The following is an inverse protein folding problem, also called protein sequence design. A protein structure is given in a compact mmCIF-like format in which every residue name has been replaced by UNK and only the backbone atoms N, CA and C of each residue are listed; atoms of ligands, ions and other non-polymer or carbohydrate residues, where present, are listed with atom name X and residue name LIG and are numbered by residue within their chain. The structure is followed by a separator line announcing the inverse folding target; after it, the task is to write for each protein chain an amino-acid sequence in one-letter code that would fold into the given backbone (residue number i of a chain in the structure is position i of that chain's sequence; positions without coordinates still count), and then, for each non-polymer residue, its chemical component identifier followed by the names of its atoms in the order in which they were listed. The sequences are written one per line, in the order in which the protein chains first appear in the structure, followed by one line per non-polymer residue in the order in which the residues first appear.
data_IF_856034689141
#
_entry.id   IF_856034689141
#
_cell.length_a   1.000
_cell.length_b   1.000
_cell.length_c   1.000
_cell.angle_alpha   90.00
_cell.angle_beta   90.00
_cell.angle_gamma   90.00
#
_symmetry.space_group_name_H-M   'P 1'
#
loop_
_entity.id
_entity.type
_entity.pdbx_description
1 polymer ?
2 polymer ?
3 water ?
#
# COMPACT_ATOMS: atom_id res chain seq x y z
N UNK A 1 -9.90 -24.33 -10.16
CA UNK A 1 -10.44 -23.84 -8.90
C UNK A 1 -9.65 -22.68 -8.30
N UNK A 2 -10.30 -21.97 -7.39
CA UNK A 2 -9.71 -20.91 -6.63
C UNK A 2 -8.81 -21.44 -5.51
N UNK A 3 -7.59 -20.92 -5.49
CA UNK A 3 -6.61 -21.26 -4.51
C UNK A 3 -6.88 -20.50 -3.21
N UNK A 4 -7.62 -21.11 -2.30
CA UNK A 4 -8.04 -20.43 -1.08
C UNK A 4 -6.92 -19.92 -0.18
N UNK A 5 -5.71 -20.47 -0.32
CA UNK A 5 -4.58 -19.97 0.43
C UNK A 5 -4.25 -18.54 0.12
N UNK A 6 -4.67 -18.10 -1.06
CA UNK A 6 -4.46 -16.70 -1.48
C UNK A 6 -5.31 -15.73 -0.64
N UNK A 7 -6.25 -16.23 0.17
CA UNK A 7 -6.96 -15.32 1.10
C UNK A 7 -6.17 -14.96 2.34
N UNK A 8 -4.95 -15.49 2.50
CA UNK A 8 -4.07 -15.16 3.61
C UNK A 8 -3.89 -13.63 3.80
N UNK A 9 -3.73 -12.93 2.67
CA UNK A 9 -3.51 -11.48 2.66
C UNK A 9 -4.71 -10.73 3.25
N UNK A 10 -5.90 -11.14 2.81
CA UNK A 10 -7.14 -10.56 3.37
C UNK A 10 -7.23 -10.82 4.85
N UNK A 11 -6.97 -12.05 5.28
CA UNK A 11 -7.02 -12.35 6.69
C UNK A 11 -6.11 -11.46 7.53
N UNK A 12 -4.91 -11.23 6.99
CA UNK A 12 -3.95 -10.36 7.64
C UNK A 12 -4.51 -8.95 7.71
N UNK A 13 -5.01 -8.48 6.57
CA UNK A 13 -5.59 -7.14 6.48
C UNK A 13 -6.74 -6.94 7.46
N UNK A 14 -7.57 -8.00 7.59
CA UNK A 14 -8.61 -7.95 8.65
C UNK A 14 -8.08 -7.85 10.05
N UNK A 15 -7.05 -8.59 10.37
CA UNK A 15 -6.41 -8.54 11.68
C UNK A 15 -5.74 -7.18 11.93
N UNK A 16 -5.15 -6.62 10.87
CA UNK A 16 -4.53 -5.29 10.95
C UNK A 16 -5.58 -4.22 11.24
N UNK A 17 -6.71 -4.30 10.55
CA UNK A 17 -7.83 -3.36 10.71
C UNK A 17 -8.32 -3.49 12.15
N UNK A 18 -8.43 -4.71 12.65
CA UNK A 18 -8.92 -4.91 14.04
C UNK A 18 -7.97 -4.29 15.04
N UNK A 19 -6.68 -4.39 14.76
CA UNK A 19 -5.66 -3.80 15.62
C UNK A 19 -5.77 -2.26 15.60
N UNK A 20 -6.01 -1.72 14.41
CA UNK A 20 -6.11 -0.27 14.15
C UNK A 20 -7.45 0.27 14.71
N UNK A 21 -8.28 -0.65 15.21
CA UNK A 21 -9.67 -0.42 15.66
C UNK A 21 -10.49 0.37 14.66
N UNK A 22 -10.62 -0.13 13.45
CA UNK A 22 -11.27 0.59 12.39
C UNK A 22 -12.12 -0.30 11.53
N UNK A 23 -13.00 0.33 10.80
CA UNK A 23 -13.79 -0.34 9.84
C UNK A 23 -12.83 -1.14 8.94
N UNK A 24 -13.15 -2.39 8.58
CA UNK A 24 -12.13 -3.18 7.88
C UNK A 24 -11.68 -2.60 6.54
N UNK A 25 -10.36 -2.56 6.37
CA UNK A 25 -9.82 -2.27 5.07
C UNK A 25 -10.04 -3.48 4.17
N UNK A 26 -10.15 -3.23 2.88
CA UNK A 26 -10.42 -4.30 1.92
C UNK A 26 -9.50 -4.25 0.72
N UNK A 27 -9.20 -5.41 0.18
CA UNK A 27 -8.56 -5.44 -1.12
C UNK A 27 -9.62 -5.37 -2.21
N UNK A 28 -9.44 -4.52 -3.20
CA UNK A 28 -10.32 -4.50 -4.35
C UNK A 28 -10.11 -5.67 -5.32
N UNK A 29 -10.80 -5.67 -6.45
CA UNK A 29 -10.76 -6.75 -7.41
C UNK A 29 -9.50 -6.72 -8.29
N UNK A 30 -8.58 -5.83 -7.93
CA UNK A 30 -7.23 -5.85 -8.48
C UNK A 30 -6.24 -6.23 -7.43
N UNK A 31 -6.70 -6.66 -6.26
CA UNK A 31 -5.79 -7.11 -5.25
C UNK A 31 -5.04 -5.98 -4.54
N UNK A 32 -5.63 -4.77 -4.53
CA UNK A 32 -5.00 -3.60 -3.93
C UNK A 32 -5.89 -2.91 -2.93
N UNK A 33 -5.24 -2.31 -1.96
CA UNK A 33 -5.91 -1.55 -0.89
C UNK A 33 -5.25 -0.18 -0.84
N UNK A 34 -5.93 0.86 -1.35
CA UNK A 34 -5.43 2.23 -1.37
C UNK A 34 -5.79 2.92 -0.11
N UNK A 35 -4.87 3.67 0.46
CA UNK A 35 -5.04 4.32 1.73
C UNK A 35 -4.43 5.73 1.67
N UNK A 36 -5.02 6.66 2.45
CA UNK A 36 -4.40 7.93 2.73
C UNK A 36 -4.04 8.00 4.19
N UNK A 37 -2.79 8.38 4.51
CA UNK A 37 -2.26 8.42 5.84
C UNK A 37 -2.04 9.85 6.23
N UNK A 38 -2.61 10.22 7.38
CA UNK A 38 -2.42 11.53 7.98
C UNK A 38 -2.77 12.69 7.07
N UNK A 39 -3.77 12.48 6.22
CA UNK A 39 -4.19 13.41 5.15
C UNK A 39 -3.04 13.96 4.32
N UNK A 40 -2.01 13.12 4.16
CA UNK A 40 -0.77 13.61 3.58
C UNK A 40 -0.14 12.63 2.61
N UNK A 41 -0.12 11.35 2.96
CA UNK A 41 0.61 10.38 2.17
C UNK A 41 -0.34 9.42 1.47
N UNK A 42 -0.01 9.08 0.24
CA UNK A 42 -0.70 8.09 -0.52
C UNK A 42 0.03 6.75 -0.51
N UNK A 43 -0.64 5.67 -0.10
CA UNK A 43 0.02 4.35 0.13
C UNK A 43 -0.93 3.31 -0.42
N UNK A 44 -0.39 2.26 -1.00
CA UNK A 44 -1.19 1.16 -1.48
C UNK A 44 -0.59 -0.14 -1.02
N UNK A 45 -1.42 -1.05 -0.56
CA UNK A 45 -0.98 -2.44 -0.34
C UNK A 45 -1.45 -3.28 -1.50
N UNK A 46 -0.56 -4.08 -2.11
CA UNK A 46 -0.85 -4.80 -3.32
C UNK A 46 -0.45 -6.26 -3.15
N UNK A 47 -1.38 -7.18 -3.45
CA UNK A 47 -1.10 -8.59 -3.26
C UNK A 47 -0.49 -9.18 -4.52
N UNK A 48 0.73 -9.70 -4.42
CA UNK A 48 1.32 -10.34 -5.57
C UNK A 48 1.25 -11.84 -5.33
N UNK A 49 0.15 -12.43 -5.74
CA UNK A 49 -0.16 -13.81 -5.35
C UNK A 49 0.84 -14.78 -5.97
N UNK A 50 1.18 -14.54 -7.23
CA UNK A 50 2.06 -15.43 -7.98
C UNK A 50 3.43 -15.49 -7.35
N UNK A 51 3.92 -14.38 -6.82
CA UNK A 51 5.23 -14.33 -6.20
C UNK A 51 5.21 -14.38 -4.70
N UNK A 52 4.03 -14.62 -4.12
CA UNK A 52 3.90 -14.86 -2.69
C UNK A 52 4.53 -13.73 -1.90
N UNK A 53 4.03 -12.51 -2.16
CA UNK A 53 4.54 -11.37 -1.43
C UNK A 53 3.47 -10.26 -1.37
N UNK A 54 3.58 -9.45 -0.36
CA UNK A 54 2.74 -8.25 -0.23
C UNK A 54 3.62 -7.05 -0.51
N UNK A 55 3.14 -6.16 -1.35
CA UNK A 55 3.87 -4.91 -1.65
C UNK A 55 3.25 -3.75 -0.94
N UNK A 56 4.10 -2.95 -0.35
CA UNK A 56 3.73 -1.63 0.18
C UNK A 56 4.28 -0.61 -0.79
N UNK A 57 3.44 0.27 -1.32
CA UNK A 57 3.83 1.18 -2.36
C UNK A 57 3.39 2.57 -1.98
N UNK A 58 4.29 3.52 -2.09
CA UNK A 58 3.99 4.89 -1.72
C UNK A 58 4.34 5.88 -2.77
N UNK A 59 3.58 6.98 -2.83
CA UNK A 59 3.86 8.11 -3.75
C UNK A 59 4.92 8.98 -3.17
N UNK A 60 6.10 9.09 -3.84
CA UNK A 60 7.19 9.94 -3.37
C UNK A 60 6.98 11.33 -3.98
N UNK A 61 7.44 12.35 -3.31
CA UNK A 61 7.34 13.72 -3.82
C UNK A 61 8.62 14.47 -3.54
N UNK A 62 9.72 14.06 -4.21
CA UNK A 62 10.99 14.78 -4.06
C UNK A 62 10.92 16.21 -4.63
N UNK A 63 11.67 17.14 -4.04
CA UNK A 63 11.93 18.45 -4.68
C UNK A 63 12.31 18.27 -6.14
N UNK A 64 11.63 19.04 -6.99
CA UNK A 64 11.87 19.13 -8.43
C UNK A 64 13.36 19.19 -8.83
N UNK A 65 14.21 19.70 -7.94
CA UNK A 65 15.63 19.92 -8.25
C UNK A 65 16.58 19.03 -7.42
N UNK A 66 16.04 18.00 -6.75
CA UNK A 66 16.90 17.00 -6.12
C UNK A 66 17.64 16.36 -7.29
N UNK A 67 18.97 16.29 -7.20
CA UNK A 67 19.72 15.70 -8.31
C UNK A 67 19.33 14.23 -8.48
N UNK A 68 19.21 13.79 -9.73
CA UNK A 68 18.89 12.38 -10.03
C UNK A 68 19.94 11.45 -9.42
N UNK A 69 21.20 11.87 -9.34
CA UNK A 69 22.22 11.09 -8.59
C UNK A 69 21.88 10.78 -7.13
N UNK A 70 21.20 11.72 -6.47
CA UNK A 70 20.77 11.53 -5.10
C UNK A 70 19.68 10.45 -5.02
N UNK A 71 18.75 10.50 -5.96
CA UNK A 71 17.65 9.53 -5.99
C UNK A 71 18.24 8.14 -6.29
N UNK A 72 19.21 8.10 -7.22
CA UNK A 72 19.87 6.79 -7.53
C UNK A 72 20.65 6.23 -6.36
N UNK A 73 21.23 7.04 -5.49
CA UNK A 73 21.82 6.55 -4.26
C UNK A 73 20.78 5.98 -3.31
N UNK A 74 19.69 6.71 -3.15
CA UNK A 74 18.51 6.21 -2.46
C UNK A 74 18.02 4.86 -2.93
N UNK A 75 18.09 4.63 -4.25
CA UNK A 75 17.62 3.40 -4.87
C UNK A 75 18.38 2.18 -4.34
N UNK A 76 19.58 2.40 -3.78
CA UNK A 76 20.35 1.27 -3.23
C UNK A 76 19.94 0.91 -1.85
N UNK A 77 19.08 1.69 -1.19
CA UNK A 77 18.73 1.40 0.17
C UNK A 77 18.33 -0.05 0.54
N UNK A 78 17.54 -0.70 -0.30
CA UNK A 78 17.21 -2.12 -0.01
C UNK A 78 18.44 -2.98 0.16
N UNK A 79 19.43 -2.77 -0.69
CA UNK A 79 20.69 -3.53 -0.49
C UNK A 79 21.33 -3.23 0.82
N UNK A 80 21.42 -1.97 1.21
CA UNK A 80 22.17 -1.54 2.36
C UNK A 80 21.58 -2.01 3.67
N UNK A 81 20.24 -2.07 3.77
CA UNK A 81 19.63 -2.39 5.06
C UNK A 81 18.24 -3.07 5.00
N UNK A 82 17.82 -3.53 3.83
CA UNK A 82 16.55 -4.23 3.62
C UNK A 82 15.36 -3.31 3.82
N UNK A 83 15.63 -2.03 3.85
CA UNK A 83 14.58 -1.01 3.91
C UNK A 83 13.97 -0.69 2.61
N UNK A 84 13.07 0.33 2.59
CA UNK A 84 12.40 0.65 1.37
C UNK A 84 13.23 1.12 0.21
N UNK A 85 12.75 0.96 -0.96
CA UNK A 85 13.41 1.37 -2.17
C UNK A 85 12.71 2.54 -2.79
N UNK A 86 13.21 2.95 -3.94
CA UNK A 86 12.54 3.92 -4.79
C UNK A 86 12.89 3.69 -6.25
N UNK A 87 12.06 4.22 -7.12
CA UNK A 87 12.28 4.18 -8.53
C UNK A 87 11.28 5.06 -9.25
N UNK A 88 11.49 5.22 -10.55
CA UNK A 88 10.61 5.98 -11.41
C UNK A 88 9.68 5.07 -12.15
N UNK A 89 8.39 5.35 -12.08
CA UNK A 89 7.45 4.75 -12.93
C UNK A 89 7.25 5.57 -14.22
N UNK A 90 7.54 4.96 -15.36
CA UNK A 90 7.55 5.74 -16.60
C UNK A 90 6.14 5.97 -17.19
N UNK A 91 5.17 5.10 -16.87
CA UNK A 91 3.77 5.36 -17.20
C UNK A 91 3.37 6.75 -16.66
N UNK A 92 3.46 6.92 -15.34
CA UNK A 92 2.96 8.12 -14.66
C UNK A 92 3.96 9.26 -14.54
N UNK A 93 5.27 9.00 -14.69
CA UNK A 93 6.28 9.99 -14.39
C UNK A 93 6.48 10.29 -12.95
N UNK A 94 5.84 9.48 -12.10
CA UNK A 94 5.96 9.65 -10.67
C UNK A 94 6.95 8.67 -10.00
N UNK A 95 7.67 9.20 -9.05
CA UNK A 95 8.57 8.40 -8.21
C UNK A 95 7.74 7.63 -7.20
N UNK A 96 8.09 6.36 -7.07
CA UNK A 96 7.44 5.42 -6.14
C UNK A 96 8.39 4.93 -5.11
N UNK A 97 8.00 4.88 -3.84
CA UNK A 97 8.71 4.20 -2.78
C UNK A 97 8.03 2.82 -2.60
N UNK A 98 8.81 1.80 -2.21
CA UNK A 98 8.24 0.46 -2.13
C UNK A 98 8.96 -0.38 -1.07
N UNK A 99 8.22 -1.33 -0.51
CA UNK A 99 8.81 -2.38 0.35
C UNK A 99 8.06 -3.64 0.02
N UNK A 100 8.74 -4.77 -0.04
CA UNK A 100 8.09 -6.05 -0.25
C UNK A 100 8.26 -6.88 0.97
N UNK A 101 7.21 -7.60 1.35
CA UNK A 101 7.25 -8.53 2.51
C UNK A 101 6.83 -9.92 1.97
N UNK A 102 7.74 -10.90 2.03
CA UNK A 102 7.32 -12.24 1.59
C UNK A 102 6.23 -12.78 2.51
N UNK A 103 5.35 -13.58 1.90
CA UNK A 103 4.19 -14.14 2.63
C UNK A 103 4.64 -14.81 3.93
N UNK A 104 5.73 -15.59 3.87
CA UNK A 104 6.36 -16.25 5.04
C UNK A 104 6.68 -15.34 6.22
N UNK A 105 6.92 -14.05 5.97
CA UNK A 105 7.29 -13.12 7.00
C UNK A 105 6.17 -12.19 7.45
N UNK A 106 4.99 -12.31 6.87
CA UNK A 106 3.92 -11.40 7.19
C UNK A 106 3.35 -11.68 8.56
N UNK A 107 3.06 -10.61 9.24
CA UNK A 107 2.36 -10.60 10.51
C UNK A 107 1.87 -9.22 10.74
N UNK A 108 0.96 -9.03 11.69
CA UNK A 108 0.45 -7.70 11.93
C UNK A 108 1.56 -6.76 12.43
N UNK A 109 2.40 -7.16 13.40
CA UNK A 109 3.49 -6.22 13.82
C UNK A 109 4.47 -5.92 12.69
N UNK A 110 4.81 -6.90 11.87
CA UNK A 110 5.73 -6.67 10.71
C UNK A 110 5.12 -5.72 9.73
N UNK A 111 3.86 -5.89 9.39
CA UNK A 111 3.22 -4.97 8.51
C UNK A 111 3.24 -3.55 9.08
N UNK A 112 2.89 -3.41 10.36
CA UNK A 112 2.91 -2.09 11.04
C UNK A 112 4.30 -1.46 10.94
N UNK A 113 5.32 -2.22 11.30
CA UNK A 113 6.71 -1.73 11.30
C UNK A 113 7.14 -1.32 9.90
N UNK A 114 6.85 -2.11 8.90
CA UNK A 114 7.24 -1.82 7.58
C UNK A 114 6.47 -0.64 6.97
N UNK A 115 5.19 -0.48 7.32
CA UNK A 115 4.44 0.68 6.85
C UNK A 115 5.03 1.93 7.46
N UNK A 116 5.31 1.92 8.74
CA UNK A 116 5.91 3.14 9.41
C UNK A 116 7.25 3.44 8.76
N UNK A 117 8.02 2.40 8.47
CA UNK A 117 9.32 2.61 7.79
C UNK A 117 9.17 3.27 6.46
N UNK A 118 8.22 2.83 5.67
CA UNK A 118 7.99 3.37 4.39
C UNK A 118 7.58 4.82 4.51
N UNK A 119 6.67 5.10 5.45
CA UNK A 119 6.19 6.46 5.63
C UNK A 119 7.30 7.39 6.00
N UNK A 120 8.16 6.98 6.91
CA UNK A 120 9.25 7.88 7.33
C UNK A 120 10.24 8.09 6.17
N UNK A 121 10.47 7.08 5.34
CA UNK A 121 11.27 7.21 4.11
C UNK A 121 10.67 8.21 3.17
N UNK A 122 9.35 8.13 2.93
CA UNK A 122 8.60 9.09 2.13
C UNK A 122 8.75 10.49 2.72
N UNK A 123 8.64 10.59 4.02
CA UNK A 123 8.71 11.91 4.69
C UNK A 123 10.09 12.51 4.41
N UNK A 124 11.12 11.71 4.56
CA UNK A 124 12.51 12.21 4.37
C UNK A 124 12.69 12.71 2.98
N UNK A 125 12.23 11.99 1.96
CA UNK A 125 12.42 12.42 0.58
C UNK A 125 11.65 13.66 0.22
N UNK A 126 10.51 13.85 0.86
CA UNK A 126 9.63 14.91 0.42
C UNK A 126 10.22 16.18 0.88
N UNK A 127 10.89 16.14 2.00
CA UNK A 127 11.46 17.36 2.53
C UNK A 127 12.96 17.52 2.34
N UNK A 128 13.62 16.56 1.69
CA UNK A 128 15.06 16.64 1.47
C UNK A 128 15.39 17.89 0.64
N UNK B 4 -17.58 2.63 15.34
CA UNK B 4 -17.13 1.74 14.21
C UNK B 4 -16.28 2.55 13.19
N UNK B 5 -15.20 3.16 13.68
CA UNK B 5 -14.60 4.37 13.04
C UNK B 5 -13.90 4.12 11.70
N UNK B 6 -13.90 5.15 10.85
CA UNK B 6 -13.26 5.09 9.53
C UNK B 6 -11.76 5.33 9.68
N UNK B 7 -11.35 5.92 10.79
CA UNK B 7 -9.98 6.37 10.94
C UNK B 7 -9.23 5.54 11.96
N UNK B 8 -8.42 4.64 11.44
CA UNK B 8 -7.62 3.79 12.28
C UNK B 8 -6.40 4.48 12.79
N UNK B 9 -5.90 3.98 13.89
CA UNK B 9 -4.73 4.53 14.49
C UNK B 9 -3.67 3.42 14.52
N UNK B 10 -2.65 3.63 13.70
CA UNK B 10 -1.52 2.75 13.60
C UNK B 10 -0.51 3.29 14.57
N UNK B 11 -0.21 2.54 15.62
CA UNK B 11 0.81 2.93 16.58
C UNK B 11 1.98 1.99 16.51
N UNK B 12 3.15 2.53 16.27
CA UNK B 12 4.34 1.72 16.17
C UNK B 12 5.55 2.63 16.43
N UNK B 13 6.48 2.17 17.28
CA UNK B 13 7.74 2.87 17.52
C UNK B 13 7.57 4.34 18.00
N UNK B 14 6.62 4.57 18.90
CA UNK B 14 6.40 5.88 19.47
C UNK B 14 5.71 6.88 18.54
N UNK B 15 5.11 6.40 17.46
CA UNK B 15 4.39 7.24 16.50
C UNK B 15 2.98 6.71 16.32
N UNK B 16 2.05 7.63 16.07
CA UNK B 16 0.69 7.33 15.75
C UNK B 16 0.30 7.93 14.42
N UNK B 17 -0.18 7.09 13.52
CA UNK B 17 -0.60 7.46 12.18
C UNK B 17 -2.06 7.20 11.99
N UNK B 18 -2.76 8.12 11.33
CA UNK B 18 -4.15 7.94 11.07
C UNK B 18 -4.32 7.38 9.71
N UNK B 19 -5.02 6.26 9.58
CA UNK B 19 -5.21 5.60 8.32
C UNK B 19 -6.64 5.70 7.88
N UNK B 20 -6.88 6.04 6.63
CA UNK B 20 -8.22 5.98 6.03
C UNK B 20 -8.16 5.31 4.70
N UNK B 21 -9.18 4.56 4.33
CA UNK B 21 -9.32 4.11 3.00
C UNK B 21 -9.40 5.23 1.99
N UNK B 22 -8.72 5.11 0.83
CA UNK B 22 -8.71 6.09 -0.19
C UNK B 22 -9.79 6.05 -1.23
N UNK B 23 -10.96 6.46 -0.84
CA UNK B 23 -12.00 6.70 -1.86
C UNK B 23 -12.07 8.13 -2.39
N UNK B 24 -12.92 8.38 -3.38
CA UNK B 24 -12.94 9.71 -4.00
C UNK B 24 -13.25 10.80 -2.97
N UNK B 25 -14.11 10.50 -2.02
CA UNK B 25 -14.36 11.38 -0.92
C UNK B 25 -13.16 11.75 -0.08
N UNK B 26 -12.32 10.77 0.25
CA UNK B 26 -11.22 10.96 1.16
C UNK B 26 -10.09 11.66 0.39
N UNK B 27 -9.99 11.48 -0.90
CA UNK B 27 -8.99 12.19 -1.75
C UNK B 27 -9.28 13.68 -1.75
N UNK B 28 -10.58 14.03 -1.79
CA UNK B 28 -11.01 15.45 -1.80
C UNK B 28 -10.58 16.22 -0.56
N UNK B 29 -10.17 15.54 0.48
CA UNK B 29 -9.80 16.17 1.71
C UNK B 29 -8.31 16.54 1.67
N UNK B 30 -7.51 15.87 0.84
CA UNK B 30 -6.11 16.25 0.70
C UNK B 30 -6.08 17.75 0.33
N UNK B 31 -4.93 18.41 0.54
CA UNK B 31 -4.77 19.76 -0.04
C UNK B 31 -4.95 19.73 -1.52
N UNK B 32 -5.63 20.74 -2.12
CA UNK B 32 -5.93 20.61 -3.52
C UNK B 32 -4.71 20.42 -4.40
N UNK B 33 -3.59 21.02 -4.01
CA UNK B 33 -2.35 20.95 -4.77
C UNK B 33 -1.69 19.58 -4.71
N UNK B 34 -2.21 18.69 -3.85
CA UNK B 34 -1.71 17.30 -3.69
C UNK B 34 -2.58 16.30 -4.45
N UNK B 35 -3.81 16.68 -4.80
CA UNK B 35 -4.79 15.67 -5.21
C UNK B 35 -4.49 15.05 -6.55
N UNK B 36 -4.07 15.82 -7.52
CA UNK B 36 -3.88 15.28 -8.88
C UNK B 36 -2.85 14.12 -8.90
N UNK B 37 -1.72 14.32 -8.23
CA UNK B 37 -0.68 13.27 -8.23
C UNK B 37 -1.21 12.09 -7.45
N UNK B 38 -1.89 12.32 -6.34
CA UNK B 38 -2.41 11.21 -5.55
C UNK B 38 -3.36 10.41 -6.41
N UNK B 39 -4.25 11.08 -7.14
CA UNK B 39 -5.18 10.38 -8.00
C UNK B 39 -4.45 9.56 -9.07
N UNK B 40 -3.42 10.14 -9.68
CA UNK B 40 -2.66 9.45 -10.72
C UNK B 40 -1.96 8.21 -10.11
N UNK B 41 -1.37 8.39 -8.94
CA UNK B 41 -0.72 7.28 -8.23
C UNK B 41 -1.72 6.15 -8.01
N UNK B 42 -2.88 6.47 -7.46
CA UNK B 42 -3.86 5.40 -7.13
C UNK B 42 -4.38 4.71 -8.38
N UNK B 43 -4.57 5.48 -9.44
CA UNK B 43 -5.08 4.93 -10.69
C UNK B 43 -4.15 3.91 -11.29
N UNK B 44 -2.85 4.18 -11.20
CA UNK B 44 -1.84 3.32 -11.81
C UNK B 44 -1.41 2.21 -10.88
N UNK B 45 -1.73 2.28 -9.59
CA UNK B 45 -0.99 1.43 -8.61
C UNK B 45 -1.23 -0.05 -8.85
N UNK B 46 -2.44 -0.41 -9.23
CA UNK B 46 -2.73 -1.83 -9.37
C UNK B 46 -2.19 -2.44 -10.67
N UNK B 47 -1.65 -1.60 -11.55
CA UNK B 47 -1.09 -2.08 -12.82
C UNK B 47 0.40 -2.13 -12.74
N UNK B 48 0.98 -1.72 -11.61
CA UNK B 48 2.45 -1.54 -11.54
C UNK B 48 3.17 -2.87 -11.71
N UNK B 49 2.70 -3.87 -11.01
CA UNK B 49 3.41 -5.12 -10.87
C UNK B 49 3.15 -5.95 -12.10
N UNK B 50 4.18 -6.62 -12.59
CA UNK B 50 4.06 -7.46 -13.78
C UNK B 50 3.06 -8.58 -13.56
N UNK B 51 2.29 -8.91 -14.60
CA UNK B 51 1.25 -9.93 -14.48
C UNK B 51 -0.05 -9.38 -13.92
N UNK B 52 -0.37 -8.13 -14.24
CA UNK B 52 -1.52 -7.45 -13.61
C UNK B 52 -2.85 -8.11 -14.00
N UNK B 53 -2.96 -8.58 -15.23
CA UNK B 53 -4.21 -9.22 -15.68
C UNK B 53 -4.60 -10.40 -14.83
N UNK B 54 -3.61 -11.24 -14.61
CA UNK B 54 -3.79 -12.50 -13.97
C UNK B 54 -4.02 -12.24 -12.47
N UNK B 55 -3.30 -11.25 -11.94
CA UNK B 55 -3.48 -10.92 -10.53
C UNK B 55 -4.93 -10.44 -10.27
N UNK B 56 -5.46 -9.65 -11.18
CA UNK B 56 -6.82 -9.16 -11.05
C UNK B 56 -7.82 -10.30 -11.19
N UNK B 57 -7.55 -11.27 -12.05
CA UNK B 57 -8.44 -12.44 -12.16
C UNK B 57 -8.51 -13.20 -10.85
N UNK B 58 -7.35 -13.38 -10.21
CA UNK B 58 -7.29 -14.05 -8.93
C UNK B 58 -8.03 -13.24 -7.87
N UNK B 59 -7.79 -11.93 -7.80
CA UNK B 59 -8.39 -11.09 -6.77
C UNK B 59 -9.92 -11.09 -6.85
N UNK B 60 -10.43 -11.02 -8.06
CA UNK B 60 -11.87 -10.97 -8.26
C UNK B 60 -12.47 -12.29 -7.81
N UNK B 61 -11.82 -13.40 -8.14
CA UNK B 61 -12.32 -14.71 -7.69
C UNK B 61 -12.30 -14.90 -6.19
N UNK B 62 -11.26 -14.41 -5.51
CA UNK B 62 -11.18 -14.50 -4.08
C UNK B 62 -12.30 -13.68 -3.43
N UNK B 63 -12.55 -12.50 -3.96
CA UNK B 63 -13.56 -11.64 -3.39
C UNK B 63 -14.95 -12.22 -3.52
N UNK B 64 -15.18 -12.94 -4.61
CA UNK B 64 -16.45 -13.67 -4.82
C UNK B 64 -16.60 -14.77 -3.77
N UNK B 65 -15.51 -15.49 -3.48
CA UNK B 65 -15.56 -16.51 -2.45
C UNK B 65 -15.86 -15.96 -1.08
N UNK B 66 -15.32 -14.78 -0.79
CA UNK B 66 -15.56 -14.11 0.47
C UNK B 66 -17.05 -13.74 0.59
N UNK B 67 -17.59 -13.23 -0.51
CA UNK B 67 -19.02 -12.89 -0.54
C UNK B 67 -19.88 -14.12 -0.32
N UNK B 68 -19.49 -15.24 -0.91
CA UNK B 68 -20.21 -16.50 -0.67
C UNK B 68 -20.18 -16.97 0.79
N UNK B 69 -19.03 -16.84 1.45
CA UNK B 69 -18.94 -17.29 2.82
C UNK B 69 -19.87 -16.46 3.70
N UNK B 70 -20.00 -15.18 3.39
CA UNK B 70 -20.91 -14.32 4.15
C UNK B 70 -22.37 -14.79 4.02
N UNK B 71 -22.76 -15.19 2.81
CA UNK B 71 -24.11 -15.74 2.58
C UNK B 71 -24.41 -17.00 3.41
N UNK B 72 -23.41 -17.86 3.61
CA UNK B 72 -23.57 -19.05 4.47
C UNK B 72 -24.03 -18.65 5.88
N UNK B 73 -23.44 -17.60 6.44
CA UNK B 73 -23.79 -17.14 7.77
C UNK B 73 -25.20 -16.60 7.80
N UNK B 74 -25.58 -15.90 6.74
CA UNK B 74 -26.87 -15.22 6.71
C UNK B 74 -27.95 -16.15 6.22
#
# INVERSE_FOLDING_TARGET
PVDMSNLFYKTLLDDFSRSLEMQPLVFDDHGTCNMIIDNTFALTLSCDYARERLLLIGLLEPHKDIPQQCLLAGALNPLLNAGPGLGLDEKSGLYHAYQSIPREKLSVPTLKREMAGLLEWMRGWREA
IPALKANGQLEVDGKRYEIRAADDGTISVLRPEQQSKAKSFFKGASQLIGGSSQRAQIAQALNEKVASARTVLHQSAMTGGR
#
